data_IF_389068295697
#
_entry.id   IF_389068295697
#
_cell.length_a   1.000
_cell.length_b   1.000
_cell.length_c   1.000
_cell.angle_alpha   90.00
_cell.angle_beta   90.00
_cell.angle_gamma   90.00
#
_symmetry.space_group_name_H-M   'P 1'
#
loop_
_entity.id
_entity.type
_entity.pdbx_description
1 polymer ?
#
# COMPACT_ATOMS: atom_id res chain seq x y z
N UNK A 1 6.20 -5.13 -16.80
CA UNK A 1 6.63 -6.06 -15.12
C UNK A 1 7.74 -6.00 -14.96
N UNK A 2 9.07 -6.12 -15.40
CA UNK A 2 10.21 -5.51 -15.01
C UNK A 2 10.61 -4.47 -14.33
N UNK A 3 10.08 -3.27 -14.97
CA UNK A 3 9.38 -1.95 -13.27
C UNK A 3 9.62 -2.45 -12.06
N UNK A 4 8.32 -3.22 -12.47
CA UNK A 4 7.79 -3.56 -10.71
C UNK A 4 8.82 -4.26 -9.99
N UNK A 5 9.61 -5.41 -10.22
CA UNK A 5 10.55 -6.52 -9.73
C UNK A 5 11.81 -5.56 -9.62
N UNK A 6 11.79 -4.93 -10.21
CA UNK A 6 13.10 -4.19 -9.62
C UNK A 6 12.61 -3.10 -8.69
N UNK A 7 11.58 -2.45 -8.66
CA UNK A 7 11.12 -1.26 -7.68
C UNK A 7 10.94 -2.21 -5.98
N UNK A 8 10.45 -3.03 -6.51
CA UNK A 8 10.55 -4.26 -4.95
C UNK A 8 11.80 -4.39 -4.59
N UNK A 9 12.93 -4.72 -5.14
CA UNK A 9 14.39 -4.99 -5.25
C UNK A 9 14.98 -3.49 -4.69
N UNK A 10 14.37 -2.47 -4.96
CA UNK A 10 14.68 -1.54 -4.42
C UNK A 10 14.15 -0.92 -2.69
N UNK A 11 13.58 -1.39 -2.80
CA UNK A 11 12.54 -1.69 -0.85
C UNK A 11 13.18 -2.39 -0.43
N UNK A 12 13.65 -3.66 -0.54
CA UNK A 12 15.13 -4.64 0.35
C UNK A 12 15.96 -3.73 0.82
N UNK A 13 16.52 -2.81 0.00
CA UNK A 13 17.93 -2.28 0.33
C UNK A 13 17.16 -0.82 1.35
N UNK A 14 16.06 -0.67 1.60
CA UNK A 14 15.80 0.57 3.01
C UNK A 14 14.99 -0.07 4.44
N UNK A 15 15.68 0.69 4.97
CA UNK A 15 14.91 0.43 6.42
C UNK A 15 13.66 0.36 6.19
N UNK A 16 12.90 -0.07 7.29
CA UNK A 16 11.42 0.63 7.41
C UNK A 16 11.22 2.16 7.57
N UNK A 17 12.20 2.43 7.98
CA UNK A 17 12.62 4.41 8.86
C UNK A 17 12.16 4.61 7.36
N UNK A 18 13.27 4.48 6.20
CA UNK A 18 13.28 5.37 4.96
C UNK A 18 12.15 5.08 4.52
N UNK A 19 11.79 3.85 4.40
CA UNK A 19 10.32 3.74 3.86
C UNK A 19 8.77 4.66 4.17
N UNK A 20 9.14 4.67 5.47
CA UNK A 20 8.07 5.21 5.93
C UNK A 20 8.15 6.40 6.96
N UNK A 21 8.76 7.09 6.69
CA UNK A 21 9.07 8.18 7.48
C UNK A 21 8.03 9.15 6.99
N UNK A 22 7.82 10.30 7.98
CA UNK A 22 6.92 11.31 7.40
C UNK A 22 7.50 12.23 6.23
N UNK A 23 6.07 12.41 5.45
CA UNK A 23 6.61 12.89 4.06
C UNK A 23 7.14 12.14 2.65
N UNK A 24 7.31 10.68 3.56
CA UNK A 24 7.70 9.33 2.22
C UNK A 24 7.15 9.55 1.21
N UNK A 25 7.44 9.40 -0.22
CA UNK A 25 6.41 9.16 -1.78
C UNK A 25 6.91 7.66 -1.51
N UNK A 26 7.62 7.00 -0.81
CA UNK A 26 7.98 5.19 -0.79
C UNK A 26 6.91 4.89 -0.26
N UNK A 27 6.61 4.58 0.77
CA UNK A 27 5.59 4.10 1.63
C UNK A 27 4.42 4.68 2.10
N UNK A 28 3.48 4.35 2.15
CA UNK A 28 2.37 5.15 3.70
C UNK A 28 1.58 4.29 4.44
N UNK A 29 1.18 4.23 5.64
CA UNK A 29 0.64 3.57 6.46
C UNK A 29 -1.14 3.96 6.81
N UNK A 30 -1.77 3.04 6.89
CA UNK A 30 -3.39 3.42 6.87
C UNK A 30 -3.76 3.17 7.70
N UNK A 31 -4.77 3.79 8.02
CA UNK A 31 -6.06 2.72 9.15
C UNK A 31 -7.11 2.28 8.61
N UNK A 32 -7.11 0.87 8.82
CA UNK A 32 -8.18 -0.13 7.60
C UNK A 32 -9.56 0.67 7.77
N UNK A 33 -9.72 0.87 8.93
CA UNK A 33 -11.13 1.37 9.32
C UNK A 33 -11.72 2.70 8.04
N UNK A 34 -10.38 3.32 7.97
CA UNK A 34 -10.02 4.41 7.14
C UNK A 34 -10.46 4.69 5.51
N UNK A 35 -10.67 3.56 5.40
CA UNK A 35 -10.40 2.53 3.79
C UNK A 35 -12.00 2.74 3.03
N UNK A 36 -11.85 2.84 1.89
CA UNK A 36 -13.21 3.32 1.23
C UNK A 36 -14.02 2.10 0.97
N UNK A 37 -15.31 1.79 1.44
CA UNK A 37 -16.55 0.86 1.66
C UNK A 37 -15.68 -0.53 0.81
N UNK A 38 -15.72 -0.26 -0.16
CA UNK A 38 -15.37 -1.17 -1.44
C UNK A 38 -14.02 -2.21 -0.94
N UNK A 39 -13.28 -1.47 -0.47
CA UNK A 39 -11.46 -1.73 -0.08
C UNK A 39 -12.22 -2.68 1.20
N UNK A 40 -12.50 -2.19 2.31
CA UNK A 40 -13.33 -2.95 3.41
C UNK A 40 -13.63 -4.13 3.31
N UNK A 41 -14.82 -4.23 2.04
CA UNK A 41 -15.27 -4.85 1.54
C UNK A 41 -14.66 -6.62 0.96
N UNK A 42 -13.28 -5.92 0.08
CA UNK A 42 -12.70 -6.91 -0.01
C UNK A 42 -11.64 -7.44 0.62
N UNK A 43 -11.49 -6.67 1.71
CA UNK A 43 -10.41 -7.52 2.78
C UNK A 43 -11.60 -8.18 3.63
N UNK A 44 -13.01 -8.50 3.60
CA UNK A 44 -13.64 -9.37 4.22
C UNK A 44 -13.81 -10.66 3.73
N UNK A 45 -14.02 -10.37 2.05
CA UNK A 45 -13.78 -11.14 1.30
C UNK A 45 -12.47 -12.55 1.21
N UNK A 46 -11.69 -11.57 1.56
CA UNK A 46 -10.47 -12.36 2.06
C UNK A 46 -9.41 -12.85 3.52
N UNK A 47 -10.96 -12.88 4.64
CA UNK A 47 -10.88 -12.95 5.62
C UNK A 47 -9.83 -12.04 6.53
N UNK A 48 -9.77 -11.45 6.26
CA UNK A 48 -8.51 -9.99 6.34
C UNK A 48 -9.57 -9.15 7.16
N UNK A 49 -10.12 -8.84 7.48
CA UNK A 49 -11.51 -7.69 8.10
C UNK A 49 -10.89 -8.01 9.64
N UNK A 50 -10.09 -8.32 10.25
CA UNK A 50 -9.47 -8.28 11.51
C UNK A 50 -8.35 -7.74 11.47
N UNK A 51 -7.77 -7.11 10.42
CA UNK A 51 -6.86 -6.30 10.58
C UNK A 51 -6.96 -4.45 10.95
N UNK A 52 -5.93 -4.32 11.52
CA UNK A 52 -6.30 -2.82 12.08
C UNK A 52 -5.09 -1.78 11.46
N UNK A 53 -4.23 -2.44 9.91
CA UNK A 53 -3.24 -1.25 9.81
C UNK A 53 -3.44 -2.14 8.41
N UNK A 54 -2.79 -1.47 7.15
CA UNK A 54 -2.59 -1.65 6.02
C UNK A 54 -1.50 -0.65 4.82
N UNK A 55 -0.64 -1.15 4.61
CA UNK A 55 0.68 -0.54 3.99
C UNK A 55 0.42 -0.05 2.50
N UNK A 56 1.00 0.47 2.12
CA UNK A 56 1.04 1.14 0.74
C UNK A 56 2.89 1.23 0.10
N UNK A 57 3.00 0.92 -0.73
CA UNK A 57 4.17 0.77 -1.65
C UNK A 57 3.74 1.08 -2.92
N UNK A 58 4.87 2.14 -3.29
CA UNK A 58 4.91 3.11 -4.49
C UNK A 58 5.93 2.44 -5.17
N UNK A 59 5.07 2.25 -6.66
CA UNK A 59 6.34 0.84 -7.62
C UNK A 59 6.49 1.64 -8.83
N UNK A 60 6.49 3.07 -8.82
CA UNK A 60 6.69 3.97 -9.70
C UNK A 60 5.73 4.65 -10.15
N UNK A 61 5.49 5.70 -10.64
CA UNK A 61 4.01 6.45 -11.67
C UNK A 61 2.89 6.16 -10.62
N UNK A 62 1.83 5.62 -11.31
CA UNK A 62 0.73 5.27 -10.76
C UNK A 62 0.04 4.12 -9.91
N UNK A 63 1.51 2.50 -10.74
CA UNK A 63 1.09 1.36 -9.76
C UNK A 63 1.37 1.88 -7.96
N UNK A 64 0.38 0.64 -7.39
CA UNK A 64 1.20 0.95 -5.81
C UNK A 64 0.51 -0.79 -5.83
N UNK A 65 2.04 -1.04 -4.53
CA UNK A 65 1.30 -2.44 -3.84
C UNK A 65 0.44 -2.17 -2.61
N UNK A 66 -0.51 -2.90 -2.55
CA UNK A 66 -0.81 -3.11 -0.72
C UNK A 66 -0.69 -4.43 0.12
N UNK A 67 -0.40 -3.86 0.77
CA UNK A 67 -0.08 -5.26 2.19
C UNK A 67 -0.05 -4.85 3.57
N UNK A 68 -0.03 -5.95 3.72
CA UNK A 68 0.09 -5.96 5.88
C UNK A 68 1.67 -6.21 5.70
N UNK A 69 2.55 -5.56 6.56
CA UNK A 69 3.50 -5.60 6.88
C UNK A 69 3.90 -6.07 8.41
N UNK A 70 4.57 -7.16 8.51
CA UNK A 70 4.55 -7.99 9.63
C UNK A 70 5.83 -8.17 10.40
N UNK A 71 6.40 -7.20 11.38
CA UNK A 71 7.84 -7.17 11.51
C UNK A 71 8.10 -6.52 10.27
N UNK A 72 9.17 -7.46 9.33
CA UNK A 72 9.95 -6.87 8.22
C UNK A 72 9.60 -7.29 6.93
N UNK A 73 8.52 -8.45 6.74
CA UNK A 73 8.05 -9.06 5.53
C UNK A 73 6.70 -8.19 5.00
N UNK A 74 6.69 -7.87 4.26
CA UNK A 74 5.49 -7.09 3.13
C UNK A 74 4.83 -8.33 2.76
N UNK A 75 3.31 -8.55 3.12
CA UNK A 75 2.54 -9.92 2.47
C UNK A 75 1.99 -8.45 1.77
N UNK A 76 2.26 -8.87 0.19
CA UNK A 76 1.24 -8.14 -0.42
C UNK A 76 -0.22 -8.61 -0.61
N UNK A 77 -1.21 -7.85 -1.05
CA UNK A 77 -2.59 -8.72 -0.85
C UNK A 77 -3.14 -8.00 -2.47
N UNK A 78 -2.80 -6.51 -2.73
CA UNK A 78 -3.39 -6.12 -3.87
C UNK A 78 -2.22 -5.41 -4.89
N UNK A 79 -2.01 -5.54 -5.56
CA UNK A 79 -1.46 -4.60 -6.86
C UNK A 79 -2.84 -3.86 -7.17
N UNK A 80 -2.25 -2.67 -6.74
CA UNK A 80 -3.22 -1.48 -7.63
C UNK A 80 -2.52 -0.83 -8.96
N UNK A 81 -2.37 -0.93 -10.22
CA UNK A 81 -2.21 -0.29 -11.12
C UNK A 81 -2.66 1.31 -11.23
N UNK A 82 -4.33 1.53 -11.01
CA UNK A 82 -4.69 2.46 -11.58
C UNK A 82 -5.27 3.55 -10.10
N UNK A 83 -4.75 2.99 -9.13
CA UNK A 83 -5.33 3.84 -7.74
C UNK A 83 -6.67 3.97 -7.23
N UNK A 84 -7.00 2.74 -7.44
CA UNK A 84 -8.28 2.42 -7.26
C UNK A 84 -9.02 1.77 -5.72
N UNK A 85 -7.33 1.40 -5.04
CA UNK A 85 -7.80 0.79 -3.56
C UNK A 85 -8.33 2.14 -2.45
N UNK A 86 -7.63 3.25 -2.87
CA UNK A 86 -7.36 4.29 -2.27
C UNK A 86 -7.49 5.57 -3.30
N UNK A 87 -8.82 5.80 -3.88
CA UNK A 87 -8.32 7.26 -4.52
C UNK A 87 -8.24 8.67 -3.89
N UNK A 88 -7.19 9.17 -4.00
CA UNK A 88 -7.09 10.42 -3.68
C UNK A 88 -8.37 11.29 -3.56
N UNK A 89 -8.75 11.83 -2.46
CA UNK A 89 -9.60 13.16 -2.61
C UNK A 89 -9.52 14.15 -3.63
N UNK A 90 -9.55 14.32 -4.97
CA UNK A 90 -9.39 15.21 -5.40
C UNK A 90 -9.77 16.63 -5.10
N UNK A 91 -9.14 17.84 -4.72
CA UNK A 91 -9.60 18.88 -4.09
C UNK A 91 -10.07 19.58 -5.38
N UNK A 92 -11.13 19.99 -5.53
CA UNK A 92 -12.20 20.73 -6.88
C UNK A 92 -11.24 22.14 -6.28
N UNK A 93 -10.53 22.19 -7.49
CA UNK A 93 -9.77 23.68 -7.52
C UNK A 93 -10.49 24.49 -8.93
#
# INVERSE_FOLDING_TARGET
MGDLLKKMGDFETMTLGEIFKPGSEHGKRYVVEDLPSRALKRLGEIERDDETEIVRLRCGGRPRLYGFLREHVFHVVWWDAEHEVYPSKKRNT
#
